data_IF_854339791951
#
_entry.id   IF_854339791951
#
_cell.length_a   1.000
_cell.length_b   1.000
_cell.length_c   1.000
_cell.angle_alpha   90.00
_cell.angle_beta   90.00
_cell.angle_gamma   90.00
#
_symmetry.space_group_name_H-M   'P 1'
#
loop_
_entity.id
_entity.type
_entity.pdbx_description
1 polymer ?
#
# COMPACT_ATOMS: atom_id res chain seq x y z
N UNK A 1 -24.24 34.99 36.84
CA UNK A 1 -24.41 33.43 36.02
C UNK A 1 -24.23 33.67 34.36
N UNK A 2 -22.72 33.62 34.18
CA UNK A 2 -22.18 33.55 32.70
C UNK A 2 -22.84 32.58 32.29
N UNK A 3 -23.18 32.56 31.11
CA UNK A 3 -23.60 31.10 30.19
C UNK A 3 -22.64 30.61 29.61
N UNK A 4 -21.95 29.07 30.10
CA UNK A 4 -21.11 28.50 29.50
C UNK A 4 -21.44 27.66 28.34
N UNK A 5 -21.38 28.12 26.50
CA UNK A 5 -21.09 27.93 25.70
C UNK A 5 -19.98 26.68 25.46
N UNK A 6 -20.59 25.36 25.19
CA UNK A 6 -19.64 24.24 25.00
C UNK A 6 -19.04 24.68 23.71
N UNK A 7 -17.60 25.02 23.92
CA UNK A 7 -16.48 24.98 22.82
C UNK A 7 -17.09 23.57 21.80
N UNK A 8 -17.34 23.56 20.79
CA UNK A 8 -17.47 22.82 19.78
C UNK A 8 -15.92 22.10 19.39
N UNK A 9 -15.06 20.90 19.52
CA UNK A 9 -14.13 20.80 19.98
C UNK A 9 -13.53 20.62 18.33
N UNK A 10 -12.84 21.75 17.84
CA UNK A 10 -12.09 21.70 16.24
C UNK A 10 -11.19 20.62 16.65
N UNK A 11 -11.28 19.41 15.87
CA UNK A 11 -10.68 18.40 15.88
C UNK A 11 -9.61 18.74 14.85
N UNK A 12 -8.21 19.60 15.48
CA UNK A 12 -7.41 20.30 14.65
C UNK A 12 -6.53 19.17 13.78
N UNK A 13 -6.52 19.46 12.77
CA UNK A 13 -5.89 18.22 11.76
C UNK A 13 -4.88 18.79 12.11
N UNK A 14 -3.71 17.81 12.80
CA UNK A 14 -2.56 17.67 13.01
C UNK A 14 -2.08 17.52 11.74
N UNK A 15 -0.61 18.27 11.29
CA UNK A 15 0.00 18.39 10.16
C UNK A 15 0.43 16.92 10.04
N UNK A 16 0.56 15.87 8.88
CA UNK A 16 0.90 14.62 8.70
C UNK A 16 2.19 14.63 8.78
N UNK A 17 2.74 14.27 9.94
CA UNK A 17 4.11 13.79 9.73
C UNK A 17 4.75 12.52 8.85
N UNK A 18 6.09 11.99 9.26
CA UNK A 18 6.21 11.03 8.63
C UNK A 18 6.36 9.77 9.57
N UNK A 19 5.93 8.45 9.01
CA UNK A 19 5.99 7.37 9.91
C UNK A 19 7.33 6.59 9.12
N UNK A 20 8.11 5.47 10.44
CA UNK A 20 9.19 4.96 9.88
C UNK A 20 8.40 3.52 9.64
N UNK A 21 8.35 3.24 7.95
CA UNK A 21 7.79 1.75 7.98
C UNK A 21 9.06 0.84 7.40
N UNK A 22 9.26 -0.42 8.65
CA UNK A 22 9.66 -1.10 8.43
C UNK A 22 9.69 -2.16 7.54
N UNK A 23 10.52 -2.67 6.46
CA UNK A 23 10.56 -3.72 5.61
C UNK A 23 11.27 -5.11 6.28
N UNK A 24 10.62 -5.61 7.16
CA UNK A 24 11.12 -7.16 8.04
C UNK A 24 11.54 -8.25 6.93
N UNK A 25 10.57 -8.33 5.94
CA UNK A 25 11.28 -9.70 4.89
C UNK A 25 10.52 -9.69 3.95
N UNK A 26 11.07 -10.86 3.00
CA UNK A 26 11.88 -11.62 3.20
C UNK A 26 13.48 -11.44 2.98
N UNK A 27 14.25 -12.00 3.67
CA UNK A 27 15.83 -11.37 3.80
C UNK A 27 16.10 -11.26 2.53
N UNK A 28 16.83 -10.21 2.40
CA UNK A 28 17.44 -9.61 1.17
C UNK A 28 16.52 -9.52 0.10
N UNK A 29 15.05 -9.36 0.05
CA UNK A 29 13.95 -8.44 -0.75
C UNK A 29 14.69 -7.49 -1.13
N UNK A 30 14.65 -6.98 -1.91
CA UNK A 30 14.58 -5.50 -2.58
C UNK A 30 13.32 -4.59 -3.02
N UNK A 31 13.29 -3.44 -1.99
CA UNK A 31 12.22 -2.67 -1.86
C UNK A 31 12.52 -1.44 -2.62
N UNK A 32 12.09 -0.88 -3.89
CA UNK A 32 11.54 0.76 -4.26
C UNK A 32 10.62 0.90 -4.19
N UNK A 33 10.69 2.62 -4.53
CA UNK A 33 8.64 2.91 -4.30
C UNK A 33 8.82 4.03 -5.91
N UNK A 34 7.72 4.21 -6.24
CA UNK A 34 7.40 5.13 -7.65
C UNK A 34 7.77 7.12 -6.95
N UNK A 35 8.15 7.28 -7.96
CA UNK A 35 8.67 9.01 -7.48
C UNK A 35 8.25 9.68 -8.90
N UNK A 36 7.13 10.30 -8.96
CA UNK A 36 7.03 10.43 -10.28
C UNK A 36 6.27 9.40 -11.24
N UNK A 37 6.80 9.36 -12.50
CA UNK A 37 7.04 8.23 -13.42
C UNK A 37 7.80 7.05 -12.82
N UNK A 38 9.30 6.90 -12.41
CA UNK A 38 10.04 6.52 -12.16
C UNK A 38 10.09 5.73 -10.73
N UNK A 39 10.39 4.41 -10.45
CA UNK A 39 11.01 4.23 -9.65
C UNK A 39 12.31 4.66 -8.73
N UNK A 40 12.40 4.58 -7.97
CA UNK A 40 13.60 5.33 -7.02
C UNK A 40 15.16 4.42 -6.92
N UNK A 41 15.66 5.03 -7.82
CA UNK A 41 16.88 4.09 -8.18
C UNK A 41 17.80 3.96 -6.69
N UNK A 42 17.75 3.89 -5.77
CA UNK A 42 18.03 3.62 -4.47
C UNK A 42 17.23 2.36 -3.54
N UNK A 43 17.03 1.04 -4.44
CA UNK A 43 16.81 0.04 -3.28
C UNK A 43 17.20 -0.08 -1.98
N UNK A 44 16.09 -0.09 -0.94
CA UNK A 44 16.09 -0.80 0.22
C UNK A 44 16.22 -2.71 0.13
N UNK A 45 17.50 -3.05 0.69
CA UNK A 45 17.37 -4.69 1.01
C UNK A 45 16.76 -4.91 2.15
N UNK A 46 15.99 -5.28 2.35
CA UNK A 46 15.25 -5.73 3.53
C UNK A 46 16.05 -6.99 4.59
N UNK A 47 16.00 -6.66 5.71
CA UNK A 47 15.58 -5.54 6.72
C UNK A 47 15.99 -4.84 6.64
N UNK A 48 15.20 -3.27 6.39
CA UNK A 48 15.54 -2.14 6.03
C UNK A 48 14.65 -1.19 6.50
N UNK A 49 14.69 0.00 7.13
CA UNK A 49 12.93 1.36 7.55
C UNK A 49 13.75 2.73 6.43
N UNK A 50 12.48 2.55 6.47
CA UNK A 50 12.34 4.24 5.08
C UNK A 50 11.16 5.19 5.87
N UNK A 51 11.27 6.36 6.10
CA UNK A 51 10.16 7.05 6.08
C UNK A 51 9.41 7.58 5.21
N UNK A 52 7.61 7.21 5.03
CA UNK A 52 6.95 7.81 4.23
C UNK A 52 6.28 8.65 4.97
N UNK A 53 5.80 9.42 4.09
CA UNK A 53 4.63 10.61 4.67
C UNK A 53 3.33 9.24 5.09
N UNK A 54 2.64 10.34 6.27
CA UNK A 54 1.18 9.62 6.72
C UNK A 54 0.21 10.10 5.80
N UNK A 55 -0.75 9.50 5.62
CA UNK A 55 -1.98 9.87 4.36
C UNK A 55 -1.89 9.89 3.24
N UNK A 56 -0.37 9.11 2.86
CA UNK A 56 -0.32 9.05 1.29
C UNK A 56 -0.03 7.68 1.14
N UNK A 57 -0.42 7.13 -0.60
CA UNK A 57 -0.46 5.60 -0.75
C UNK A 57 1.13 5.78 -1.76
N UNK A 58 1.38 4.82 -1.44
CA UNK A 58 2.94 4.05 -1.84
C UNK A 58 2.86 3.24 -2.75
N UNK A 59 3.22 3.15 -4.48
CA UNK A 59 3.60 1.77 -4.93
C UNK A 59 4.76 1.35 -4.77
N UNK A 60 4.77 0.77 -4.67
CA UNK A 60 6.01 -0.45 -4.12
C UNK A 60 6.70 -0.92 -5.68
N UNK A 61 7.78 -1.64 -5.60
CA UNK A 61 8.63 -2.82 -6.31
C UNK A 61 9.26 -3.45 -5.44
N UNK A 62 9.21 -4.61 -5.57
CA UNK A 62 9.49 -5.56 -5.16
C UNK A 62 10.34 -6.42 -5.60
N UNK A 63 11.63 -6.93 -5.62
CA UNK A 63 12.35 -7.52 -5.94
C UNK A 63 13.52 -8.56 -5.01
N UNK A 64 14.13 -9.42 -5.85
CA UNK A 64 15.30 -10.31 -5.23
C UNK A 64 14.76 -10.81 -4.09
N UNK A 65 13.24 -11.68 -4.24
CA UNK A 65 12.71 -12.43 -3.50
C UNK A 65 12.84 -13.98 -3.79
N UNK A 66 13.48 -14.71 -2.24
CA UNK A 66 14.35 -15.87 -2.42
C UNK A 66 13.42 -17.13 -3.26
N UNK A 67 12.09 -17.02 -3.45
CA UNK A 67 11.77 -18.16 -3.89
C UNK A 67 10.82 -17.54 -5.40
N UNK A 68 11.34 -16.32 -5.55
CA UNK A 68 10.61 -15.41 -6.75
C UNK A 68 11.94 -14.68 -7.15
N UNK A 69 13.16 -15.26 -7.62
CA UNK A 69 14.23 -13.98 -8.07
C UNK A 69 14.25 -13.33 -9.26
N UNK A 70 13.43 -14.14 -10.29
CA UNK A 70 12.98 -13.16 -11.85
C UNK A 70 11.46 -12.62 -11.67
N UNK A 71 11.19 -12.54 -10.61
CA UNK A 71 9.39 -11.81 -10.58
C UNK A 71 9.66 -10.48 -9.87
N UNK A 72 8.89 -9.79 -10.23
CA UNK A 72 8.57 -8.40 -10.05
C UNK A 72 7.03 -8.08 -9.22
N UNK A 73 7.03 -7.87 -7.97
CA UNK A 73 5.53 -7.68 -7.69
C UNK A 73 5.63 -6.01 -7.38
N UNK A 74 4.18 -5.27 -7.43
CA UNK A 74 4.49 -4.01 -7.28
C UNK A 74 2.81 -4.31 -6.82
N UNK A 75 2.97 -4.22 -4.90
CA UNK A 75 2.09 -3.99 -4.16
C UNK A 75 2.06 -1.97 -4.22
N UNK A 76 0.83 -1.68 -3.82
CA UNK A 76 0.44 -0.70 -3.47
C UNK A 76 0.37 -0.72 -1.81
N UNK A 77 1.29 -0.11 -1.10
CA UNK A 77 1.38 0.32 0.37
C UNK A 77 0.26 1.55 0.83
N UNK A 78 -0.26 1.75 1.60
CA UNK A 78 -0.62 2.81 2.23
C UNK A 78 -0.38 3.08 3.21
N UNK A 79 0.31 4.11 3.56
CA UNK A 79 0.37 4.80 5.29
C UNK A 79 -0.88 5.19 6.15
N UNK A 80 -1.20 4.71 6.77
CA UNK A 80 -2.66 5.61 7.27
C UNK A 80 -2.74 6.84 8.00
N UNK A 81 -3.40 8.26 8.14
CA UNK A 81 -3.35 8.68 8.49
C UNK A 81 -3.50 9.02 9.84
N UNK A 82 -2.62 8.99 10.72
CA UNK A 82 -2.25 8.41 12.66
C UNK A 82 -3.60 9.27 13.27
N UNK A 83 -4.58 8.30 14.26
CA UNK A 83 -4.93 9.27 15.12
C UNK A 83 -3.94 10.00 16.21
N UNK A 84 -4.36 10.57 17.73
CA UNK A 84 -3.31 11.47 18.40
C UNK A 84 -2.65 10.22 19.27
N UNK A 85 -3.54 8.72 19.63
CA UNK A 85 -2.44 7.39 20.20
C UNK A 85 -1.78 6.69 19.12
N UNK A 86 -2.18 7.16 17.68
CA UNK A 86 -0.77 6.32 17.25
C UNK A 86 0.26 6.93 16.63
N UNK A 87 0.00 8.23 16.81
CA UNK A 87 1.12 9.17 16.77
C UNK A 87 1.97 9.06 17.76
N UNK A 88 1.51 8.76 18.98
CA UNK A 88 2.53 8.63 20.01
C UNK A 88 3.21 7.69 19.84
N UNK A 89 2.49 6.11 19.39
CA UNK A 89 2.94 5.30 19.38
C UNK A 89 4.41 5.18 18.11
N UNK A 90 3.85 5.46 16.91
CA UNK A 90 4.97 5.96 15.94
C UNK A 90 6.29 6.92 15.93
N UNK A 91 5.92 7.51 16.68
CA UNK A 91 7.28 8.52 17.62
C UNK A 91 8.46 7.26 18.02
N UNK A 92 7.99 6.32 18.51
CA UNK A 92 9.00 5.28 19.28
C UNK A 92 8.59 3.80 18.23
N UNK A 93 8.39 3.71 17.58
CA UNK A 93 8.12 1.94 16.59
C UNK A 93 7.85 2.83 15.76
N UNK A 94 8.71 1.84 14.92
CA UNK A 94 8.18 1.73 13.25
C UNK A 94 6.88 0.64 12.97
N UNK A 95 6.42 1.14 11.86
CA UNK A 95 5.39 0.00 10.90
C UNK A 95 6.25 -1.32 10.31
N UNK A 96 5.93 -2.53 11.11
CA UNK A 96 6.31 -3.37 10.60
C UNK A 96 5.84 -4.23 9.27
N UNK A 97 6.60 -3.85 8.02
CA UNK A 97 5.54 -4.97 6.49
C UNK A 97 6.76 -6.27 6.49
N UNK A 98 6.04 -7.46 6.49
CA UNK A 98 6.69 -8.55 5.51
C UNK A 98 5.71 -9.19 4.97
N UNK A 99 6.18 -9.73 3.77
CA UNK A 99 5.55 -10.49 2.74
C UNK A 99 6.01 -12.19 3.10
N UNK A 100 4.91 -12.98 3.14
CA UNK A 100 5.00 -14.52 3.39
C UNK A 100 5.37 -15.00 1.93
N UNK A 101 5.85 -16.18 2.30
CA UNK A 101 6.09 -17.30 0.73
C UNK A 101 4.33 -17.63 0.05
N UNK A 102 3.21 -17.81 1.15
CA UNK A 102 1.81 -17.93 0.54
C UNK A 102 1.50 -16.55 -0.50
N UNK A 103 1.35 -15.47 0.22
CA UNK A 103 0.93 -13.99 0.05
C UNK A 103 1.89 -13.79 -1.62
N UNK A 104 2.88 -14.04 -1.25
CA UNK A 104 3.45 -14.42 -2.86
C UNK A 104 3.08 -14.96 -3.93
N UNK A 105 3.04 -16.48 -3.53
CA UNK A 105 2.39 -17.51 -4.48
C UNK A 105 0.99 -17.03 -4.64
N UNK A 106 0.01 -17.12 -4.25
CA UNK A 106 -1.56 -16.00 -4.34
C UNK A 106 -1.32 -15.14 -5.19
N UNK A 107 -0.48 -13.94 -5.10
CA UNK A 107 -0.24 -12.97 -5.89
C UNK A 107 0.02 -13.54 -7.23
N UNK A 108 1.39 -14.49 -7.26
CA UNK A 108 1.69 -14.79 -8.70
C UNK A 108 0.86 -15.51 -9.14
N UNK A 109 -0.15 -16.47 -8.64
CA UNK A 109 -1.54 -16.97 -9.18
C UNK A 109 -2.74 -15.99 -9.82
N UNK A 110 -2.44 -14.60 -9.83
CA UNK A 110 -3.13 -14.07 -10.20
C UNK A 110 -4.31 -13.24 -9.05
N UNK A 111 -4.05 -13.68 -7.89
CA UNK A 111 -5.15 -13.17 -6.93
C UNK A 111 -5.04 -12.43 -5.77
N UNK A 112 -5.66 -11.32 -5.35
CA UNK A 112 -5.20 -10.27 -4.85
C UNK A 112 -5.51 -10.31 -3.38
N UNK A 113 -3.94 -10.02 -2.58
CA UNK A 113 -3.68 -10.30 -1.31
C UNK A 113 -3.72 -8.67 -1.03
N UNK A 114 -4.60 -8.67 0.91
CA UNK A 114 -5.03 -7.59 0.97
C UNK A 114 -4.17 -7.95 2.61
N UNK A 115 -3.46 -7.02 2.95
CA UNK A 115 -2.68 -7.02 4.72
C UNK A 115 -2.99 -5.70 5.20
N UNK A 116 -3.46 -5.72 6.27
CA UNK A 116 -3.56 -4.37 6.88
C UNK A 116 -2.46 -5.04 8.39
N UNK A 117 -1.83 -3.78 8.81
CA UNK A 117 -0.89 -3.42 10.17
C UNK A 117 -2.14 -2.48 10.73
N UNK A 118 -2.28 -2.78 12.39
CA UNK A 118 -3.02 -1.85 13.16
C UNK A 118 -2.35 -2.17 14.56
N UNK A 119 -2.64 -1.22 15.54
CA UNK A 119 -2.47 -1.14 16.52
C UNK A 119 -3.73 -1.22 17.20
N UNK A 120 -3.41 -2.17 18.12
CA UNK A 120 -5.16 -3.27 18.80
C UNK A 120 -5.31 -2.11 19.92
N UNK A 121 -6.66 -2.09 19.71
CA UNK A 121 -7.59 -1.46 20.83
C UNK A 121 -8.93 -2.36 21.84
N UNK A 122 -8.60 -2.60 22.12
CA UNK A 122 -9.41 -3.36 23.44
C UNK A 122 -10.12 -2.54 24.20
N UNK A 123 -11.31 -2.58 24.84
CA UNK A 123 -11.61 -1.59 25.68
C UNK A 123 -11.35 -2.28 27.09
N UNK A 124 -10.76 -1.19 27.81
CA UNK A 124 -10.33 -1.15 29.44
C UNK A 124 -9.06 -2.15 29.32
N UNK A 125 -8.24 -2.21 27.89
CA UNK A 125 -7.25 -2.39 27.90
C UNK A 125 -6.00 -0.89 28.02
N UNK A 126 -5.08 -1.37 29.19
CA UNK A 126 -3.99 -0.14 29.07
C UNK A 126 -3.00 0.01 27.63
N UNK A 127 -2.54 0.81 26.92
CA UNK A 127 -1.98 0.65 25.58
C UNK A 127 -1.54 0.32 25.21
N UNK A 128 -1.66 -1.00 23.92
CA UNK A 128 -0.95 -1.60 23.42
C UNK A 128 0.20 -0.74 22.87
N UNK A 129 1.10 -2.08 23.29
CA UNK A 129 2.70 -1.70 22.94
C UNK A 129 3.45 -2.36 21.94
N UNK A 130 2.54 -2.81 21.19
CA UNK A 130 2.75 -4.30 19.56
C UNK A 130 1.46 -3.75 18.73
N UNK A 131 2.24 -4.16 17.56
CA UNK A 131 1.03 -4.38 15.97
C UNK A 131 0.81 -5.32 16.07
N UNK A 132 -0.22 -5.53 15.61
CA UNK A 132 -1.05 -6.87 15.04
C UNK A 132 -1.05 -6.64 13.23
N UNK A 133 -1.25 -7.73 12.38
CA UNK A 133 -1.37 -7.63 11.28
C UNK A 133 -2.49 -8.63 11.10
N UNK A 134 -3.18 -8.32 9.97
CA UNK A 134 -4.54 -9.25 8.76
C UNK A 134 -4.05 -9.20 7.73
N UNK A 135 -4.21 -10.35 7.42
CA UNK A 135 -4.04 -11.10 6.10
C UNK A 135 -5.14 -11.64 5.13
N UNK A 136 -5.59 -11.36 4.35
CA UNK A 136 -6.65 -11.92 3.74
C UNK A 136 -6.25 -13.67 3.43
N UNK A 137 -5.63 -13.74 3.07
CA UNK A 137 -4.77 -15.24 3.58
C UNK A 137 -4.82 -16.61 5.22
N UNK A 138 -5.58 -14.94 6.12
CA UNK A 138 -5.53 -16.23 7.04
C UNK A 138 -6.50 -16.81 7.37
N UNK A 139 -6.68 -17.96 7.88
CA UNK A 139 -8.26 -18.88 7.89
C UNK A 139 -9.17 -18.37 8.80
N UNK A 140 -10.34 -18.34 8.01
CA UNK A 140 -11.45 -17.52 8.49
C UNK A 140 -11.24 -16.23 8.63
N UNK A 141 -10.55 -15.33 7.74
CA UNK A 141 -10.67 -14.14 7.20
C UNK A 141 -12.11 -13.81 6.47
N UNK A 142 -12.76 -13.41 6.80
CA UNK A 142 -14.46 -13.00 6.27
C UNK A 142 -14.71 -11.37 6.26
N UNK A 143 -14.53 -10.67 4.95
CA UNK A 143 -14.37 -9.30 4.36
C UNK A 143 -13.32 -8.92 4.56
N UNK A 144 -13.36 -7.47 4.44
CA UNK A 144 -12.17 -7.21 4.01
C UNK A 144 -10.85 -6.61 4.89
N UNK A 145 -9.92 -7.22 5.39
CA UNK A 145 -8.45 -7.58 6.51
C UNK A 145 -8.57 -5.94 7.04
N UNK A 146 -8.66 -4.72 5.86
CA UNK A 146 -8.36 -3.00 7.02
C UNK A 146 -10.01 -2.88 7.52
N UNK A 147 -10.80 -3.41 6.79
CA UNK A 147 -12.63 -3.47 7.98
C UNK A 147 -11.86 -4.11 9.05
N UNK A 148 -11.51 -5.25 9.25
CA UNK A 148 -11.25 -6.44 10.27
C UNK A 148 -10.10 -5.59 11.31
N UNK A 149 -9.40 -5.08 10.78
CA UNK A 149 -7.94 -4.24 11.30
C UNK A 149 -8.43 -3.02 11.98
N UNK A 150 -9.49 -2.22 11.46
CA UNK A 150 -9.92 -1.40 12.14
C UNK A 150 -11.21 -1.17 13.28
N UNK A 151 -11.92 -2.33 13.57
CA UNK A 151 -12.61 -3.06 14.24
C UNK A 151 -12.13 -3.47 15.65
N UNK A 152 -10.79 -3.93 15.24
CA UNK A 152 -9.82 -4.55 16.59
C UNK A 152 -8.90 -3.12 16.99
N UNK A 153 -8.64 -1.81 16.52
CA UNK A 153 -7.63 -1.09 16.70
C UNK A 153 -7.54 0.01 15.73
N UNK A 154 -6.63 1.01 15.22
CA UNK A 154 -6.19 1.80 14.68
C UNK A 154 -4.91 1.44 13.53
N UNK A 155 -5.70 1.65 12.18
CA UNK A 155 -4.66 1.23 11.04
C UNK A 155 -3.30 1.85 11.10
N UNK A 156 -2.32 1.45 10.69
CA UNK A 156 -0.93 2.11 10.69
C UNK A 156 -1.02 1.41 8.98
N UNK A 157 -0.81 0.83 8.41
CA UNK A 157 -0.87 0.64 7.06
C UNK A 157 -1.33 -0.37 6.27
N UNK A 158 -1.64 -0.25 4.81
CA UNK A 158 -2.92 -1.36 4.10
C UNK A 158 -1.96 -1.59 3.25
N UNK A 159 -1.26 -2.66 2.72
CA UNK A 159 -0.41 -3.49 1.68
C UNK A 159 -2.22 -4.08 0.77
N UNK A 160 -1.84 -4.11 -0.49
CA UNK A 160 -2.29 -4.38 -1.46
C UNK A 160 -1.85 -5.02 -2.51
N UNK A 161 -1.25 -6.38 -2.84
CA UNK A 161 -0.43 -6.94 -3.54
C UNK A 161 -1.05 -8.14 -5.00
N UNK A 162 -1.01 -7.82 -5.80
CA UNK A 162 -1.45 -8.42 -6.91
C UNK A 162 -0.86 -8.43 -8.13
N UNK A 163 -1.01 -9.01 -8.94
CA UNK A 163 -0.30 -9.78 -10.01
C UNK A 163 -0.24 -8.45 -10.94
N UNK A 164 -0.30 -7.34 -11.10
CA UNK A 164 -0.05 -6.42 -12.32
C UNK A 164 1.22 -6.29 -12.44
N UNK A 165 1.53 -6.00 -13.83
CA UNK A 165 3.21 -5.70 -14.01
C UNK A 165 2.74 -4.49 -14.50
N UNK A 166 3.93 -3.27 -13.92
CA UNK A 166 3.87 -2.05 -14.17
C UNK A 166 4.93 -1.62 -14.94
N UNK A 167 5.87 -2.57 -15.06
CA UNK A 167 7.02 -2.74 -16.39
C UNK A 167 6.93 -3.29 -17.45
N UNK A 168 6.17 -3.75 -17.69
CA UNK A 168 5.93 -4.68 -19.03
C UNK A 168 6.36 -3.82 -20.31
N UNK A 169 6.80 -3.84 -20.98
CA UNK A 169 7.27 -3.16 -22.51
C UNK A 169 6.52 -3.55 -23.34
N UNK A 170 5.46 -4.22 -23.12
CA UNK A 170 4.29 -4.55 -24.20
C UNK A 170 3.25 -3.96 -24.02
N UNK A 171 3.03 -3.32 -22.73
CA UNK A 171 1.62 -2.35 -22.64
C UNK A 171 1.68 -1.28 -21.61
N UNK A 172 0.68 -0.11 -22.42
CA UNK A 172 1.03 1.24 -21.76
C UNK A 172 1.62 1.04 -20.36
N UNK A 173 1.49 2.39 -19.97
CA UNK A 173 1.74 1.85 -18.41
C UNK A 173 0.62 1.94 -17.54
N UNK A 174 -0.57 1.59 -16.74
CA UNK A 174 -1.51 1.41 -16.09
C UNK A 174 -2.38 2.87 -16.06
N UNK A 175 -1.27 3.57 -15.51
CA UNK A 175 -1.74 4.97 -15.44
C UNK A 175 -1.79 6.03 -16.52
N UNK A 176 -1.45 5.27 -17.89
CA UNK A 176 -1.71 6.25 -18.90
C UNK A 176 -2.85 6.94 -19.33
N UNK A 177 -3.45 8.07 -19.31
CA UNK A 177 -4.87 7.82 -19.98
C UNK A 177 -5.21 7.59 -21.17
N UNK A 178 -6.44 7.10 -21.22
CA UNK A 178 -7.05 6.07 -22.02
C UNK A 178 -7.12 6.86 -23.53
N UNK A 179 -5.78 5.75 -24.31
CA UNK A 179 -5.89 6.33 -25.52
C UNK A 179 -6.65 6.06 -26.27
N UNK A 180 -7.34 6.87 -26.79
CA UNK A 180 -8.67 6.75 -27.73
C UNK A 180 -8.49 6.02 -29.12
N UNK A 181 -7.09 5.72 -29.04
CA UNK A 181 -6.37 4.77 -29.91
C UNK A 181 -6.27 3.45 -29.64
N UNK A 182 -6.97 2.43 -30.27
CA UNK A 182 -7.17 0.90 -29.95
C UNK A 182 -5.64 0.37 -30.45
N UNK A 183 -4.64 0.09 -30.24
CA UNK A 183 -3.52 -0.83 -30.71
C UNK A 183 -3.94 -2.10 -31.85
N UNK A 184 -4.56 -1.79 -32.48
CA UNK A 184 -5.28 -2.78 -33.89
C UNK A 184 -6.14 -2.45 -35.11
N UNK A 185 -6.76 -1.62 -34.68
CA UNK A 185 -7.49 -0.74 -35.48
C UNK A 185 -6.77 0.14 -36.74
N UNK A 186 -6.16 -0.41 -37.95
CA UNK A 186 -5.86 0.48 -39.00
C UNK A 186 -6.90 0.77 -39.30
N UNK A 187 -7.34 2.22 -39.65
CA UNK A 187 -8.07 3.28 -39.66
C UNK A 187 -8.18 3.15 -41.27
N UNK A 188 -9.61 2.17 -41.64
CA UNK A 188 -10.19 2.03 -42.94
C UNK A 188 -11.19 3.43 -42.96
N UNK A 189 -10.43 3.72 -44.06
CA UNK A 189 -11.01 5.31 -44.56
C UNK A 189 -10.09 6.22 -45.18
N UNK A 190 -9.54 6.26 -46.56
CA UNK A 190 -10.48 6.92 -47.42
C UNK A 190 -9.80 6.65 -48.66
N UNK A 191 -11.14 5.69 -49.46
CA UNK A 191 -11.38 5.91 -50.63
C UNK A 191 -11.12 7.21 -51.27
N UNK A 192 -10.55 7.75 -52.09
CA UNK A 192 -10.65 9.28 -52.90
C UNK A 192 -11.80 8.95 -53.62
N UNK A 193 -12.58 9.53 -54.35
CA UNK A 193 -14.06 9.62 -55.52
C UNK A 193 -12.93 10.15 -56.87
N UNK A 194 -13.02 9.15 -57.76
CA UNK A 194 -13.12 9.38 -59.54
C UNK A 194 -14.55 10.22 -59.20
N UNK A 195 -13.33 11.09 -59.98
CA UNK A 195 -14.66 11.72 -60.68
C UNK A 195 -15.07 11.74 -62.42
N UNK A 196 -15.68 11.98 -62.82
CA UNK A 196 -15.93 11.65 -63.94
C UNK A 196 -15.00 12.46 -65.17
#
# INVERSE_FOLDING_TARGET
MPDVKPAKAEIAKQPLGRSAVRFAGPAGMKVSWLVGETFHDRDLTAPAAFNFVQGEVYRLRLTGLPKYPKAKFYPTMEVCAPSARVQSFLGHNAIPISFTDAELATAAEGRLVVKAVYLPSAPGAESATTTEEVSSLRPGATGDPAGVASDRGSLLAVVRLGNVDLENPHSPPLHAPPSTQLPGHAAVGQIAPVIP
#
